data_IF_106569961145
#
_entry.id   IF_106569961145
#
_cell.length_a   1.000
_cell.length_b   1.000
_cell.length_c   1.000
_cell.angle_alpha   90.00
_cell.angle_beta   90.00
_cell.angle_gamma   90.00
#
_symmetry.space_group_name_H-M   'P 1'
#
loop_
_entity.id
_entity.type
_entity.pdbx_description
1 polymer ?
#
# COMPACT_ATOMS: atom_id res chain seq x y z
N UNK A 1 -15.82 66.28 51.88
CA UNK A 1 -14.89 65.44 50.49
C UNK A 1 -16.29 64.20 50.02
N UNK A 2 -16.87 63.64 49.17
CA UNK A 2 -16.63 63.23 48.59
C UNK A 2 -17.93 62.03 49.37
N UNK A 3 -18.99 62.37 49.40
CA UNK A 3 -20.44 62.18 48.71
C UNK A 3 -20.41 60.54 48.57
N UNK A 4 -21.60 60.60 49.71
CA UNK A 4 -22.90 60.04 49.77
C UNK A 4 -22.98 58.61 48.59
N UNK A 5 -23.70 57.53 48.85
CA UNK A 5 -25.04 57.60 49.30
C UNK A 5 -25.13 56.27 49.31
N UNK A 6 -25.46 55.12 50.37
CA UNK A 6 -27.31 54.50 51.16
C UNK A 6 -27.91 54.14 49.81
N UNK A 7 -28.64 53.27 50.00
CA UNK A 7 -29.35 52.84 50.90
C UNK A 7 -29.68 50.91 50.42
N UNK A 8 -30.43 50.31 51.88
CA UNK A 8 -31.16 48.73 51.11
C UNK A 8 -32.40 49.19 50.50
N UNK A 9 -32.65 47.57 50.04
CA UNK A 9 -33.80 46.89 50.28
C UNK A 9 -33.80 45.38 50.04
N UNK A 10 -34.16 44.73 50.50
CA UNK A 10 -34.53 43.40 50.29
C UNK A 10 -35.96 43.65 49.57
N UNK A 11 -36.89 42.69 48.68
CA UNK A 11 -37.72 41.96 48.52
C UNK A 11 -38.17 41.49 47.09
N UNK A 12 -38.24 39.79 47.25
CA UNK A 12 -38.94 39.34 45.71
C UNK A 12 -40.29 39.75 45.53
N UNK A 13 -40.50 39.34 43.61
CA UNK A 13 -40.63 37.48 43.16
C UNK A 13 -40.47 37.61 41.66
N UNK A 14 -39.86 36.80 40.63
CA UNK A 14 -40.14 36.65 39.83
C UNK A 14 -40.54 37.15 38.67
N UNK A 15 -39.83 37.04 37.08
CA UNK A 15 -39.88 36.42 36.09
C UNK A 15 -39.29 36.59 34.98
N UNK A 16 -38.75 35.18 34.29
CA UNK A 16 -38.11 34.93 33.38
C UNK A 16 -37.44 35.80 32.24
N UNK A 17 -36.29 34.83 31.96
CA UNK A 17 -35.53 35.12 31.25
C UNK A 17 -34.08 34.35 31.29
N UNK A 18 -34.03 33.02 30.42
CA UNK A 18 -32.72 32.20 30.11
C UNK A 18 -32.07 32.65 29.24
N UNK A 19 -30.74 33.26 29.00
CA UNK A 19 -29.92 31.71 28.54
C UNK A 19 -28.65 31.40 28.87
N UNK A 20 -28.21 30.12 28.72
CA UNK A 20 -26.95 29.53 28.36
C UNK A 20 -25.93 30.21 28.96
N UNK A 21 -25.16 29.33 29.38
CA UNK A 21 -23.55 28.99 28.88
C UNK A 21 -23.09 28.04 30.37
N UNK A 22 -22.96 26.74 30.20
CA UNK A 22 -21.96 25.59 30.51
C UNK A 22 -22.05 24.95 29.48
N UNK A 23 -20.77 24.93 28.86
CA UNK A 23 -21.01 23.91 27.68
C UNK A 23 -20.31 22.68 28.18
N UNK A 24 -20.92 21.62 28.22
CA UNK A 24 -20.70 20.46 28.12
C UNK A 24 -19.57 19.81 27.06
N UNK A 25 -18.62 19.38 27.27
CA UNK A 25 -17.79 18.86 26.12
C UNK A 25 -18.24 17.92 25.28
N UNK A 26 -18.27 18.41 23.84
CA UNK A 26 -19.27 17.95 23.25
C UNK A 26 -18.21 16.40 22.48
N UNK A 27 -19.91 15.53 23.12
CA UNK A 27 -19.38 14.27 23.68
C UNK A 27 -20.02 12.59 22.16
N UNK A 28 -19.83 14.05 20.78
CA UNK A 28 -20.21 13.66 19.90
C UNK A 28 -19.28 14.11 18.72
N UNK A 29 -18.41 14.61 18.64
CA UNK A 29 -17.26 15.31 17.67
C UNK A 29 -17.03 14.06 16.84
N UNK A 30 -17.52 13.97 15.76
CA UNK A 30 -16.28 13.62 14.90
C UNK A 30 -14.64 13.93 14.46
N UNK A 31 -14.10 13.17 14.57
CA UNK A 31 -12.47 13.87 14.41
C UNK A 31 -12.43 13.23 13.58
N UNK A 32 -11.26 14.22 12.16
CA UNK A 32 -10.77 13.96 10.92
C UNK A 32 -9.89 14.43 10.99
N UNK A 33 -8.70 13.88 10.52
CA UNK A 33 -6.99 14.86 10.02
C UNK A 33 -6.68 13.57 8.65
N UNK A 34 -6.47 14.41 7.64
CA UNK A 34 -5.86 13.80 6.36
C UNK A 34 -4.08 14.08 6.60
N UNK A 35 -3.53 13.22 6.22
CA UNK A 35 -2.23 13.54 6.32
C UNK A 35 -1.61 13.09 4.75
N UNK A 36 -0.65 14.18 4.40
CA UNK A 36 0.21 13.55 3.00
C UNK A 36 1.00 12.68 3.47
N UNK A 37 1.17 11.45 2.32
CA UNK A 37 2.02 10.30 2.22
C UNK A 37 3.17 10.76 1.30
N UNK A 38 4.16 10.68 1.69
CA UNK A 38 5.09 10.87 1.18
C UNK A 38 6.50 9.14 1.27
N UNK A 39 6.70 9.03 -0.32
CA UNK A 39 7.44 7.68 -0.05
C UNK A 39 9.38 8.21 -0.48
N UNK A 40 10.17 8.38 0.18
CA UNK A 40 11.58 8.87 -0.53
C UNK A 40 11.55 10.37 -0.62
N UNK A 41 10.62 10.97 -0.10
CA UNK A 41 10.84 12.39 -0.08
C UNK A 41 9.48 12.69 -1.11
N UNK A 42 8.66 11.46 -2.03
CA UNK A 42 7.87 11.72 -3.10
C UNK A 42 6.66 12.06 -2.46
N UNK A 43 5.82 12.67 -2.78
CA UNK A 43 3.92 12.73 -2.16
C UNK A 43 3.71 11.86 -3.52
N UNK A 44 2.95 10.73 -2.61
CA UNK A 44 2.85 9.53 -3.38
C UNK A 44 1.21 9.05 -2.71
N UNK A 45 0.89 9.60 -2.15
CA UNK A 45 -1.07 10.02 -1.88
C UNK A 45 -1.61 10.58 -0.38
N UNK A 46 -2.55 10.49 0.14
CA UNK A 46 -2.84 10.95 1.13
C UNK A 46 -3.30 9.41 2.21
N UNK A 47 -3.53 9.75 3.64
CA UNK A 47 -4.52 8.98 4.27
C UNK A 47 -5.01 9.87 5.10
N UNK A 48 -6.57 9.03 5.20
CA UNK A 48 -7.53 10.28 5.92
C UNK A 48 -7.44 9.32 7.05
N UNK A 49 -7.98 9.43 8.27
CA UNK A 49 -8.31 9.23 9.61
C UNK A 49 -9.32 9.99 10.20
N UNK A 50 -10.29 9.19 10.27
CA UNK A 50 -11.64 9.40 10.84
C UNK A 50 -11.75 8.80 12.05
N UNK A 51 -12.50 9.32 12.62
CA UNK A 51 -12.76 8.79 14.08
C UNK A 51 -14.30 9.40 14.56
N UNK A 52 -15.35 8.35 14.89
CA UNK A 52 -16.48 8.09 15.22
C UNK A 52 -16.82 7.30 16.77
N UNK A 53 -17.93 7.97 17.57
CA UNK A 53 -18.64 6.81 18.16
C UNK A 53 -18.51 5.41 18.02
N UNK A 54 -17.34 4.76 18.61
CA UNK A 54 -17.40 3.17 18.48
C UNK A 54 -16.85 2.73 16.75
N UNK A 55 -16.43 3.93 16.08
CA UNK A 55 -15.70 3.36 14.85
C UNK A 55 -14.70 4.55 14.52
N UNK A 56 -13.43 3.52 14.30
CA UNK A 56 -12.75 4.25 13.23
C UNK A 56 -12.05 4.06 11.80
N UNK A 57 -12.30 5.13 10.91
CA UNK A 57 -12.28 4.61 9.46
C UNK A 57 -11.15 5.18 9.30
N UNK A 58 -10.21 4.37 8.26
CA UNK A 58 -9.02 5.08 7.54
C UNK A 58 -8.77 5.03 6.04
N UNK A 59 -8.83 5.74 5.43
CA UNK A 59 -8.71 5.90 3.90
C UNK A 59 -7.48 6.05 3.75
N UNK A 60 -6.77 5.36 2.40
CA UNK A 60 -5.70 5.24 2.05
C UNK A 60 -6.09 6.07 0.20
N UNK A 61 -5.70 7.16 -0.28
CA UNK A 61 -5.55 7.19 -1.91
C UNK A 61 -3.83 7.31 -2.08
N UNK A 62 -3.45 6.31 -2.88
CA UNK A 62 -2.34 6.03 -3.01
C UNK A 62 -2.25 6.88 -5.06
N UNK A 63 -1.58 7.86 -5.29
CA UNK A 63 -1.22 8.43 -6.60
C UNK A 63 -0.30 7.81 -7.33
N UNK A 64 -0.07 7.49 -8.51
CA UNK A 64 1.03 6.74 -9.43
C UNK A 64 0.88 7.37 -10.62
N UNK A 65 2.39 7.67 -11.24
CA UNK A 65 1.94 7.88 -12.59
C UNK A 65 2.80 6.53 -13.67
N UNK A 66 2.18 5.94 -15.15
CA UNK A 66 2.91 5.49 -15.77
C UNK A 66 2.28 5.61 -17.39
N UNK A 67 3.73 5.50 -18.00
CA UNK A 67 3.26 5.97 -19.49
C UNK A 67 3.28 7.37 -19.26
N UNK A 68 3.46 8.65 -18.63
CA UNK A 68 2.99 9.46 -18.30
C UNK A 68 1.49 10.16 -18.18
N UNK A 69 0.84 9.20 -17.46
CA UNK A 69 -0.70 9.07 -17.16
C UNK A 69 -0.47 8.62 -15.74
N UNK A 70 -1.31 9.79 -15.06
CA UNK A 70 -1.63 9.64 -13.63
C UNK A 70 -2.92 8.65 -13.33
N UNK A 71 -2.60 7.80 -12.47
CA UNK A 71 -3.93 7.03 -11.86
C UNK A 71 -4.01 6.60 -10.56
N UNK A 72 -5.10 6.51 -9.98
CA UNK A 72 -5.02 6.33 -8.42
C UNK A 72 -5.69 4.83 -7.77
N UNK A 73 -5.13 4.97 -6.86
CA UNK A 73 -5.64 4.01 -5.68
C UNK A 73 -6.01 4.01 -4.72
N UNK A 74 -7.46 4.11 -4.20
CA UNK A 74 -8.26 4.21 -3.05
C UNK A 74 -8.48 2.88 -2.46
N UNK A 75 -8.34 3.28 -1.14
CA UNK A 75 -8.51 1.85 0.18
C UNK A 75 -9.13 2.13 1.34
N UNK A 76 -10.28 1.52 1.62
CA UNK A 76 -10.85 2.29 2.77
C UNK A 76 -11.25 0.71 3.50
N UNK A 77 -11.10 0.98 4.99
CA UNK A 77 -11.13 0.13 5.96
C UNK A 77 -11.69 0.90 6.99
N UNK A 78 -12.96 0.65 7.75
CA UNK A 78 -13.86 0.96 8.60
C UNK A 78 -13.53 -0.21 9.62
N UNK A 79 -13.49 0.07 11.00
CA UNK A 79 -13.31 -1.18 12.31
C UNK A 79 -14.14 -0.13 13.37
N UNK A 80 -14.94 -1.28 13.78
CA UNK A 80 -15.91 -1.16 15.15
C UNK A 80 -15.14 -1.29 16.18
N UNK A 81 -15.22 -0.46 17.04
CA UNK A 81 -14.21 -0.28 18.36
C UNK A 81 -15.21 -0.40 19.56
N UNK A 82 -14.30 -0.44 20.75
CA UNK A 82 -14.57 -1.09 21.97
C UNK A 82 -15.05 0.08 23.13
N UNK A 83 -15.23 0.62 23.92
CA UNK A 83 -15.14 1.21 24.83
C UNK A 83 -13.61 2.47 24.72
N UNK A 84 -12.31 1.14 24.80
CA UNK A 84 -11.04 1.30 24.79
C UNK A 84 -10.32 2.03 24.21
N UNK A 85 -11.18 2.14 22.71
CA UNK A 85 -10.96 2.01 21.32
C UNK A 85 -9.76 1.31 21.07
N UNK A 86 -9.89 -0.33 21.02
CA UNK A 86 -9.36 -2.06 20.12
C UNK A 86 -10.63 -2.11 19.39
N UNK A 87 -9.97 -3.26 18.42
CA UNK A 87 -10.79 -3.48 17.61
C UNK A 87 -11.89 -4.29 18.93
N UNK A 88 -13.77 -4.09 18.48
CA UNK A 88 -14.64 -5.11 18.89
C UNK A 88 -14.17 -6.82 18.68
N UNK A 89 -13.86 -7.26 19.64
CA UNK A 89 -13.75 -8.62 19.92
C UNK A 89 -12.44 -8.78 19.80
N UNK A 90 -11.50 -7.89 19.44
CA UNK A 90 -10.25 -8.63 19.71
C UNK A 90 -9.30 -7.31 21.02
N UNK A 91 -7.93 -7.94 21.39
CA UNK A 91 -7.25 -6.63 22.26
C UNK A 91 -6.34 -6.11 21.37
N UNK A 92 -6.25 -5.99 19.96
CA UNK A 92 -5.87 -5.06 19.46
C UNK A 92 -6.09 -3.80 18.91
N UNK A 93 -5.59 -2.73 19.18
CA UNK A 93 -5.76 -1.10 18.73
C UNK A 93 -5.36 -0.89 17.12
N UNK A 94 -5.71 -0.88 16.65
CA UNK A 94 -5.31 0.09 14.96
C UNK A 94 -4.90 0.90 15.63
N UNK A 95 -3.55 0.98 14.39
CA UNK A 95 -2.22 0.98 14.23
C UNK A 95 -2.23 2.76 14.31
N UNK A 96 -3.11 3.34 13.09
CA UNK A 96 -2.65 4.93 13.08
C UNK A 96 -3.61 5.28 14.02
N UNK A 97 -4.43 4.95 14.59
CA UNK A 97 -5.38 5.54 15.56
C UNK A 97 -4.66 5.71 17.12
N UNK A 98 -3.59 4.44 17.55
CA UNK A 98 -2.85 4.42 18.71
C UNK A 98 -1.88 5.16 18.75
N UNK A 99 -1.36 5.86 17.38
CA UNK A 99 -0.62 6.95 17.18
C UNK A 99 -1.11 8.29 16.79
N UNK A 100 -2.15 8.68 16.70
CA UNK A 100 -3.19 10.04 16.00
C UNK A 100 -3.24 10.59 17.09
N UNK A 101 -3.59 10.11 18.25
CA UNK A 101 -4.60 11.12 19.00
C UNK A 101 -3.23 12.29 20.26
N UNK A 102 -2.70 11.12 20.70
CA UNK A 102 -1.60 11.46 21.49
C UNK A 102 -0.09 10.50 21.37
N UNK A 103 1.13 11.12 21.98
CA UNK A 103 1.84 10.09 22.13
C UNK A 103 2.14 8.81 22.79
N UNK A 104 1.69 7.66 22.28
CA UNK A 104 1.69 6.54 23.81
C UNK A 104 2.97 6.64 24.71
N UNK A 105 2.41 5.91 25.56
CA UNK A 105 3.47 5.55 26.86
C UNK A 105 4.38 4.50 26.41
N UNK A 106 5.64 4.85 26.94
CA UNK A 106 6.90 3.67 26.98
C UNK A 106 5.81 2.30 27.11
N UNK A 107 6.23 1.64 26.41
CA UNK A 107 5.65 -0.11 26.91
C UNK A 107 5.40 -0.47 24.95
N UNK A 108 5.08 -2.03 24.74
CA UNK A 108 4.18 -2.48 23.90
C UNK A 108 2.33 -2.77 24.14
N UNK A 109 2.58 -2.35 22.88
CA UNK A 109 0.63 -2.82 22.35
C UNK A 109 0.32 -4.14 21.58
N UNK A 110 -0.58 -4.58 21.60
CA UNK A 110 -1.25 -5.60 20.61
C UNK A 110 -1.85 -4.47 19.48
N UNK A 111 -1.03 -3.90 18.39
CA UNK A 111 -1.71 -3.43 17.12
C UNK A 111 -2.13 -4.03 16.17
N UNK A 112 -2.90 -3.65 15.34
CA UNK A 112 -3.43 -3.76 13.90
C UNK A 112 -3.75 -2.41 12.88
N UNK A 113 -2.86 -3.44 11.57
CA UNK A 113 -2.66 -2.28 10.52
C UNK A 113 -3.73 -2.61 9.77
N UNK A 114 -4.53 -1.35 9.55
CA UNK A 114 -6.02 -1.63 8.98
C UNK A 114 -6.38 -2.15 7.76
N UNK A 115 -5.83 -1.77 6.63
CA UNK A 115 -5.74 -2.40 5.42
C UNK A 115 -5.07 -4.20 4.93
N UNK A 116 -4.53 -4.65 5.70
CA UNK A 116 -4.00 -5.70 5.75
C UNK A 116 -4.91 -6.63 7.21
N UNK A 117 -5.28 -5.89 8.23
CA UNK A 117 -5.54 -6.98 9.02
C UNK A 117 -4.81 -8.01 10.33
N UNK A 118 -3.51 -7.73 9.74
CA UNK A 118 -2.29 -8.17 10.26
C UNK A 118 -2.13 -7.34 11.93
N UNK A 119 -2.39 -8.44 12.96
CA UNK A 119 -2.30 -8.33 14.20
C UNK A 119 -0.55 -7.99 14.40
N UNK A 120 0.24 -7.57 15.57
CA UNK A 120 1.53 -7.61 15.84
C UNK A 120 2.00 -6.83 17.14
N UNK A 121 2.94 -6.81 17.86
CA UNK A 121 3.55 -6.13 18.78
C UNK A 121 4.05 -4.60 18.17
N UNK A 122 3.30 -3.22 18.64
CA UNK A 122 3.92 -1.59 18.47
C UNK A 122 4.16 -1.28 19.81
N UNK A 123 5.42 -1.00 19.86
CA UNK A 123 6.13 -0.57 21.18
C UNK A 123 6.50 0.59 20.94
N UNK A 124 6.38 1.38 22.14
CA UNK A 124 7.40 2.70 22.17
C UNK A 124 8.60 2.17 23.05
N UNK A 125 9.38 2.94 22.32
CA UNK A 125 10.93 2.72 23.04
C UNK A 125 11.75 3.97 24.15
N UNK A 126 11.08 5.12 23.45
CA UNK A 126 11.39 6.25 24.00
C UNK A 126 10.14 7.42 23.51
N UNK A 127 10.29 8.10 24.46
CA UNK A 127 9.12 9.40 24.54
C UNK A 127 10.19 10.86 25.09
N UNK A 128 10.59 11.52 24.07
CA UNK A 128 11.16 12.81 24.49
C UNK A 128 10.45 13.69 24.00
N UNK A 129 9.89 14.72 25.19
CA UNK A 129 8.87 15.80 25.11
C UNK A 129 7.80 15.60 23.99
N UNK A 130 8.00 16.18 22.78
CA UNK A 130 6.87 16.09 21.60
C UNK A 130 7.27 14.69 20.45
N UNK A 131 7.97 13.59 20.92
CA UNK A 131 8.68 13.21 20.37
C UNK A 131 8.44 11.42 20.68
N UNK A 132 8.19 10.53 20.03
CA UNK A 132 8.07 9.04 20.20
C UNK A 132 8.50 8.56 19.23
N UNK A 133 9.60 6.87 19.83
CA UNK A 133 10.13 6.32 19.14
C UNK A 133 9.98 5.07 19.12
N UNK A 134 9.66 3.98 18.50
CA UNK A 134 9.74 2.52 18.51
C UNK A 134 9.94 1.75 17.29
N UNK A 135 8.91 0.67 17.64
CA UNK A 135 8.72 0.05 16.36
C UNK A 135 6.87 -0.58 15.97
N UNK A 136 6.58 -0.89 15.20
CA UNK A 136 5.33 -1.04 14.10
C UNK A 136 5.42 -2.53 13.88
N UNK A 137 5.26 -3.78 14.09
CA UNK A 137 5.22 -4.63 13.93
C UNK A 137 6.58 -5.08 13.34
N UNK A 138 7.70 -4.84 14.38
CA UNK A 138 8.99 -4.30 13.96
C UNK A 138 9.84 -3.36 13.36
N UNK A 139 8.93 -2.57 12.33
CA UNK A 139 9.25 -1.68 11.32
C UNK A 139 9.63 -0.58 12.84
N UNK A 140 10.95 0.31 12.36
CA UNK A 140 11.29 1.46 13.29
C UNK A 140 10.39 2.63 12.97
N UNK A 141 9.83 3.45 13.60
CA UNK A 141 9.10 4.71 13.90
C UNK A 141 9.51 5.58 14.44
N UNK A 142 9.64 6.75 14.14
CA UNK A 142 9.48 8.34 14.79
C UNK A 142 8.60 9.43 14.95
N UNK A 143 7.67 9.30 15.44
CA UNK A 143 6.96 10.38 15.65
C UNK A 143 6.66 11.67 16.13
N UNK A 144 6.41 12.56 15.50
CA UNK A 144 6.49 14.28 15.85
C UNK A 144 5.04 14.54 16.72
N UNK A 145 4.69 15.29 17.93
CA UNK A 145 3.15 15.62 18.16
C UNK A 145 2.97 17.11 18.50
N UNK A 146 2.51 17.97 17.88
CA UNK A 146 1.99 19.22 17.85
C UNK A 146 1.78 19.69 19.29
N UNK A 147 1.54 21.07 19.83
CA UNK A 147 1.25 21.35 21.56
C UNK A 147 -0.22 20.90 21.94
N UNK A 148 -1.49 20.33 21.03
CA UNK A 148 -2.42 19.78 21.39
C UNK A 148 -2.07 17.99 21.42
N UNK A 149 -1.05 17.96 21.21
CA UNK A 149 -0.64 16.53 21.07
C UNK A 149 -1.08 15.34 20.34
N UNK A 150 -1.29 16.15 19.40
CA UNK A 150 -1.59 15.73 17.99
C UNK A 150 -0.54 14.95 17.65
N UNK A 151 -0.21 13.95 16.78
CA UNK A 151 0.38 13.47 15.33
C UNK A 151 0.51 14.59 14.55
N UNK A 152 1.81 15.69 14.36
CA UNK A 152 1.73 16.21 13.26
C UNK A 152 2.98 15.78 12.23
N UNK A 153 3.77 14.59 12.79
CA UNK A 153 4.55 13.45 11.32
C UNK A 153 4.32 12.45 11.88
N UNK A 154 4.53 11.38 11.40
CA UNK A 154 5.16 10.06 11.08
C UNK A 154 6.34 9.79 10.27
N UNK A 155 7.46 9.06 10.61
CA UNK A 155 8.44 8.34 9.56
C UNK A 155 8.42 7.09 10.25
N UNK A 156 8.28 6.24 9.14
CA UNK A 156 8.47 4.86 9.43
C UNK A 156 9.41 4.11 8.00
N UNK A 157 10.41 3.52 7.82
CA UNK A 157 11.65 3.05 7.44
C UNK A 157 11.47 4.26 6.18
N UNK A 158 11.35 4.18 4.98
CA UNK A 158 10.81 5.24 3.63
C UNK A 158 9.72 6.35 3.50
N UNK A 159 8.85 5.80 4.47
CA UNK A 159 7.81 6.56 4.30
C UNK A 159 7.40 7.71 5.70
N UNK A 160 6.96 8.64 4.98
CA UNK A 160 6.76 9.69 5.63
C UNK A 160 4.89 10.52 5.65
N UNK A 161 4.33 10.61 6.99
CA UNK A 161 3.18 11.30 6.87
C UNK A 161 3.48 12.61 8.11
N UNK A 162 2.81 13.03 7.25
CA UNK A 162 2.75 14.90 7.30
C UNK A 162 1.65 15.84 7.37
N UNK A 163 0.68 16.11 8.52
CA UNK A 163 -0.40 17.08 8.06
C UNK A 163 -0.92 17.60 7.15
N UNK A 164 -1.86 17.56 6.51
CA UNK A 164 -2.06 18.25 4.82
C UNK A 164 -2.92 19.07 5.33
N UNK A 165 -2.26 20.46 4.59
CA UNK A 165 -2.45 21.72 4.71
C UNK A 165 -4.19 21.10 4.24
N UNK A 166 -5.17 22.58 4.37
CA UNK A 166 -6.65 22.50 4.09
C UNK A 166 -6.57 22.93 2.84
N UNK A 167 -7.23 21.54 1.98
CA UNK A 167 -7.49 22.00 0.51
C UNK A 167 -6.39 21.40 -0.13
N UNK A 168 -5.29 20.70 0.18
CA UNK A 168 -3.62 20.30 -0.88
C UNK A 168 -4.36 19.34 -1.29
N UNK A 169 -3.81 19.83 -2.82
CA UNK A 169 -3.95 19.12 -3.68
C UNK A 169 -2.65 18.17 -4.33
N UNK A 170 -2.46 17.16 -4.00
CA UNK A 170 -1.71 16.64 -4.92
C UNK A 170 -0.96 16.22 -6.29
N UNK A 171 0.16 17.02 -7.16
CA UNK A 171 0.33 16.32 -8.01
C UNK A 171 0.49 14.87 -8.50
N UNK A 172 0.45 14.67 -9.53
CA UNK A 172 0.98 13.35 -9.83
C UNK A 172 2.39 12.96 -9.57
N UNK A 173 2.45 12.00 -8.81
CA UNK A 173 4.00 11.77 -8.62
C UNK A 173 5.05 11.31 -10.21
N UNK A 174 6.20 11.40 -9.71
CA UNK A 174 6.94 11.27 -11.30
C UNK A 174 6.93 9.45 -11.37
N UNK A 175 7.31 8.97 -12.40
CA UNK A 175 7.16 7.92 -13.04
C UNK A 175 8.18 6.91 -12.11
N UNK A 176 7.77 6.58 -10.62
CA UNK A 176 9.12 6.21 -9.83
C UNK A 176 9.43 4.81 -10.18
N UNK A 177 8.86 3.88 -11.22
CA UNK A 177 9.30 2.60 -11.55
C UNK A 177 9.47 2.84 -13.38
N UNK A 178 9.13 3.77 -14.14
CA UNK A 178 9.78 3.33 -15.54
C UNK A 178 11.27 3.59 -15.87
N UNK A 179 11.95 4.59 -15.10
CA UNK A 179 13.48 4.09 -15.40
C UNK A 179 14.15 2.98 -15.21
N UNK A 180 13.46 1.93 -14.26
CA UNK A 180 13.97 0.46 -14.20
C UNK A 180 15.18 0.43 -13.55
N UNK A 181 16.54 -0.95 -13.54
CA UNK A 181 17.29 -1.16 -12.74
C UNK A 181 18.34 -0.75 -13.42
N UNK A 182 19.41 -0.60 -13.31
CA UNK A 182 20.64 -0.22 -13.45
C UNK A 182 21.31 -1.68 -13.65
N UNK A 183 21.78 -2.42 -14.45
CA UNK A 183 22.01 -4.06 -15.33
C UNK A 183 23.41 -3.63 -15.24
N UNK A 184 24.26 -4.21 -13.91
CA UNK A 184 25.62 -4.80 -14.25
C UNK A 184 26.28 -5.62 -15.34
N UNK A 185 27.34 -5.41 -15.43
CA UNK A 185 27.87 -6.64 -16.58
C UNK A 185 27.49 -6.92 -18.09
N UNK A 186 28.06 -7.22 -18.50
CA UNK A 186 27.81 -7.13 -20.32
C UNK A 186 27.31 -8.26 -20.74
N UNK A 187 27.17 -9.54 -20.65
CA UNK A 187 26.91 -10.39 -20.89
C UNK A 187 26.50 -11.72 -20.06
N UNK A 188 25.50 -12.39 -20.35
CA UNK A 188 25.13 -13.94 -19.81
C UNK A 188 23.66 -13.72 -18.65
N UNK A 189 22.89 -14.75 -17.94
CA UNK A 189 22.13 -14.53 -17.23
C UNK A 189 21.91 -13.44 -15.99
N UNK A 190 20.59 -13.07 -16.56
CA UNK A 190 20.16 -12.05 -15.15
C UNK A 190 20.03 -12.61 -13.89
N UNK A 191 20.66 -12.03 -12.82
CA UNK A 191 20.50 -12.10 -11.41
C UNK A 191 20.43 -11.35 -10.96
N UNK A 192 19.59 -11.19 -9.27
CA UNK A 192 20.03 -10.17 -8.03
C UNK A 192 21.34 -10.86 -7.22
N UNK A 193 22.28 -9.61 -6.72
CA UNK A 193 22.83 -9.60 -6.07
C UNK A 193 22.88 -8.45 -5.08
N UNK A 194 22.57 -9.37 -3.37
CA UNK A 194 22.09 -10.66 -3.20
C UNK A 194 21.07 -11.55 -3.87
N UNK A 195 21.59 -12.59 -3.95
CA UNK A 195 20.49 -13.72 -4.14
C UNK A 195 19.16 -13.59 -3.82
N UNK A 196 17.59 -13.54 -4.41
CA UNK A 196 16.62 -13.79 -4.16
C UNK A 196 16.04 -14.84 -4.55
N UNK A 197 15.94 -15.52 -3.49
CA UNK A 197 15.16 -16.83 -3.97
C UNK A 197 13.59 -17.28 -4.12
N UNK A 198 13.55 -17.13 -5.31
CA UNK A 198 11.75 -17.31 -5.96
C UNK A 198 11.83 -18.54 -6.32
N UNK A 199 10.45 -19.47 -5.72
CA UNK A 199 10.29 -20.47 -5.98
C UNK A 199 10.07 -20.82 -7.23
N UNK A 200 10.31 -22.59 -7.54
CA UNK A 200 10.40 -22.43 -8.83
C UNK A 200 8.61 -22.66 -9.44
N UNK A 201 7.83 -23.02 -8.08
CA UNK A 201 6.32 -23.10 -8.48
C UNK A 201 5.47 -22.52 -7.59
N UNK A 202 4.54 -22.19 -7.70
CA UNK A 202 3.24 -21.74 -6.88
C UNK A 202 2.87 -22.55 -6.43
N UNK A 203 2.30 -22.55 -5.01
CA UNK A 203 1.14 -23.73 -3.99
C UNK A 203 0.27 -24.09 -4.98
N UNK A 204 0.33 -25.38 -5.00
CA UNK A 204 -1.24 -25.92 -5.65
C UNK A 204 -1.08 -25.17 -6.85
N UNK A 205 -0.18 -25.44 -8.31
CA UNK A 205 0.01 -25.02 -9.54
C UNK A 205 -0.59 -26.90 -9.91
N UNK A 206 -1.76 -26.28 -11.10
CA UNK A 206 -1.84 -27.34 -11.71
C UNK A 206 -0.97 -27.13 -12.68
N UNK A 207 -0.71 -28.96 -12.86
CA UNK A 207 -0.47 -29.32 -14.19
C UNK A 207 -0.79 -29.17 -15.62
N UNK A 208 -0.11 -28.66 -16.66
CA UNK A 208 -0.94 -28.24 -17.67
C UNK A 208 -0.01 -28.62 -19.06
N UNK A 209 -0.87 -28.73 -20.00
CA UNK A 209 -0.40 -29.38 -21.64
C UNK A 209 0.38 -27.58 -22.05
N UNK A 210 1.63 -28.12 -22.58
CA UNK A 210 2.18 -27.06 -23.06
C UNK A 210 2.02 -26.00 -24.07
N UNK A 211 1.01 -27.14 -25.35
CA UNK A 211 0.20 -26.59 -26.42
C UNK A 211 -0.46 -25.63 -26.09
N UNK A 212 -1.04 -26.51 -25.10
CA UNK A 212 -2.60 -25.99 -24.81
C UNK A 212 -2.18 -24.35 -24.38
N UNK A 213 -1.05 -24.19 -23.24
CA UNK A 213 -0.70 -22.99 -22.47
C UNK A 213 -0.23 -22.10 -23.59
N UNK A 214 0.70 -22.53 -24.58
CA UNK A 214 0.85 -21.65 -25.59
C UNK A 214 -0.80 -20.94 -26.59
N UNK A 215 -1.10 -21.78 -26.97
CA UNK A 215 -2.39 -21.26 -27.73
C UNK A 215 -3.16 -20.16 -26.97
N UNK A 216 -3.29 -20.56 -25.62
CA UNK A 216 -4.10 -19.32 -24.70
C UNK A 216 -3.12 -17.68 -24.67
N UNK A 217 -1.86 -18.00 -24.59
CA UNK A 217 -0.64 -17.06 -24.43
C UNK A 217 -1.27 -16.61 -25.85
N UNK A 218 -1.28 -16.86 -27.07
CA UNK A 218 -1.69 -16.17 -28.34
C UNK A 218 -3.16 -15.97 -28.14
N UNK A 219 -4.16 -16.50 -27.78
CA UNK A 219 -5.34 -16.09 -28.00
C UNK A 219 -5.24 -14.57 -27.07
N UNK A 220 -4.81 -14.68 -25.86
CA UNK A 220 -4.56 -13.42 -25.18
C UNK A 220 -4.23 -12.38 -25.38
N UNK A 221 -3.15 -12.33 -25.99
CA UNK A 221 -2.10 -11.58 -27.02
C UNK A 221 -3.09 -11.08 -28.41
N UNK A 222 -3.55 -12.13 -29.04
CA UNK A 222 -4.84 -11.28 -30.31
C UNK A 222 -5.78 -10.49 -29.29
N UNK A 223 -6.18 -10.92 -28.10
CA UNK A 223 -7.30 -9.98 -27.51
C UNK A 223 -7.09 -8.31 -27.32
N UNK A 224 -6.07 -7.99 -27.15
CA UNK A 224 -5.68 -7.32 -26.83
C UNK A 224 -4.69 -6.12 -27.91
N UNK A 225 -5.57 -5.09 -28.74
CA UNK A 225 -4.83 -4.52 -30.29
C UNK A 225 -4.04 -3.48 -29.24
N UNK A 226 -4.36 -2.89 -28.14
CA UNK A 226 -3.23 -1.62 -27.70
C UNK A 226 -2.30 -3.02 -26.68
N UNK A 227 -0.97 -2.48 -26.51
CA UNK A 227 -0.36 -3.38 -25.61
C UNK A 227 0.19 -2.39 -25.01
N UNK A 228 0.00 -0.96 -25.03
CA UNK A 228 -0.12 -0.39 -23.92
C UNK A 228 -0.77 -0.07 -22.45
N UNK A 229 0.00 0.03 -21.65
CA UNK A 229 -0.89 0.48 -20.16
C UNK A 229 -2.03 0.57 -20.40
N UNK A 230 -3.19 -0.12 -19.29
CA UNK A 230 -4.70 0.66 -19.37
C UNK A 230 -5.10 0.45 -18.51
N UNK A 231 -6.70 0.59 -18.51
CA UNK A 231 -7.75 0.04 -17.35
C UNK A 231 -7.43 -1.34 -16.92
N UNK A 232 -6.92 -2.15 -18.30
CA UNK A 232 -7.25 -3.48 -17.57
C UNK A 232 -6.18 -4.00 -16.45
N UNK A 233 -5.21 -3.48 -16.46
CA UNK A 233 -3.88 -3.37 -15.25
C UNK A 233 -4.41 -3.39 -14.38
N UNK A 234 -5.33 -2.67 -13.93
CA UNK A 234 -6.16 -2.77 -12.94
C UNK A 234 -7.59 -3.61 -12.50
N UNK A 235 -7.60 -4.19 -13.49
CA UNK A 235 -9.22 -5.57 -12.89
C UNK A 235 -8.50 -6.63 -12.73
N UNK A 236 -9.03 -7.75 -11.92
CA UNK A 236 -8.35 -8.65 -11.66
C UNK A 236 -8.52 -9.86 -12.41
N UNK A 237 -9.70 -9.77 -13.54
CA UNK A 237 -9.48 -10.44 -14.86
C UNK A 237 -8.73 -10.41 -16.08
N UNK A 238 -8.14 -8.61 -15.59
CA UNK A 238 -7.60 -8.15 -16.74
C UNK A 238 -8.42 -7.92 -18.60
N UNK A 239 -9.43 -7.55 -17.77
CA UNK A 239 -10.56 -7.06 -18.83
C UNK A 239 -10.76 -5.48 -20.04
N UNK A 240 -10.51 -5.74 -20.67
CA UNK A 240 -10.43 -4.25 -21.81
C UNK A 240 -9.70 -4.58 -23.09
N UNK A 241 -9.60 -3.19 -23.70
CA UNK A 241 -9.22 -3.19 -24.91
C UNK A 241 -7.86 -2.54 -25.46
N UNK A 242 -7.22 -2.04 -24.26
CA UNK A 242 -5.63 -2.09 -24.04
C UNK A 242 -5.32 -2.50 -22.32
N UNK A 243 -3.81 -2.83 -22.90
CA UNK A 243 -3.54 -3.32 -21.34
C UNK A 243 -2.05 -3.62 -21.67
N UNK A 244 -1.00 -3.62 -20.53
CA UNK A 244 0.43 -4.11 -20.38
C UNK A 244 0.12 -5.28 -20.30
N UNK A 245 1.53 -5.44 -19.48
CA UNK A 245 2.02 -6.43 -19.36
C UNK A 245 1.45 -7.75 -18.58
N UNK A 246 0.96 -7.05 -17.30
CA UNK A 246 -0.25 -7.53 -16.21
C UNK A 246 -1.48 -7.61 -16.24
N UNK A 247 -1.79 -7.08 -17.32
CA UNK A 247 -3.01 -7.30 -17.64
C UNK A 247 -3.12 -8.21 -18.65
N UNK A 248 -2.30 -8.30 -19.30
CA UNK A 248 -1.89 -10.10 -20.37
C UNK A 248 -1.71 -11.13 -19.18
N UNK A 249 -1.10 -11.27 -18.02
CA UNK A 249 -0.62 -11.95 -17.42
C UNK A 249 -2.15 -12.70 -16.60
N UNK A 250 -2.72 -11.80 -15.99
CA UNK A 250 -3.95 -11.46 -15.63
C UNK A 250 -5.21 -12.30 -16.54
N UNK A 251 -4.84 -12.07 -18.00
CA UNK A 251 -6.23 -12.65 -18.67
C UNK A 251 -5.77 -14.48 -18.81
N UNK A 252 -4.47 -13.72 -18.87
CA UNK A 252 -4.13 -15.77 -18.78
C UNK A 252 -4.49 -16.63 -18.16
N UNK A 253 -4.15 -15.73 -16.91
CA UNK A 253 -4.74 -16.59 -15.69
C UNK A 253 -6.07 -16.57 -15.02
N UNK A 254 -6.91 -15.83 -15.59
CA UNK A 254 -8.60 -16.31 -15.99
C UNK A 254 -8.65 -17.00 -16.57
N UNK A 255 -8.19 -17.07 -17.87
CA UNK A 255 -8.46 -17.83 -19.09
C UNK A 255 -8.02 -19.07 -18.84
N UNK A 256 -6.86 -19.83 -18.53
CA UNK A 256 -6.69 -21.29 -17.10
C UNK A 256 -7.74 -21.25 -16.09
N UNK A 257 -7.93 -20.44 -15.32
CA UNK A 257 -8.90 -20.85 -13.95
C UNK A 257 -10.31 -21.06 -15.04
N UNK A 258 -10.96 -20.83 -15.99
CA UNK A 258 -11.85 -20.89 -16.73
C UNK A 258 -11.78 -22.29 -17.11
N UNK A 259 -10.40 -22.85 -17.48
CA UNK A 259 -10.17 -24.50 -17.93
C UNK A 259 -10.15 -25.31 -16.69
N UNK A 260 -9.94 -25.05 -15.48
CA UNK A 260 -9.56 -25.76 -14.47
C UNK A 260 -8.12 -25.55 -14.12
N UNK A 261 -7.12 -25.09 -14.22
CA UNK A 261 -5.83 -24.78 -14.47
C UNK A 261 -5.42 -24.11 -13.96
N UNK A 262 -4.75 -24.35 -12.11
CA UNK A 262 -4.02 -23.03 -11.77
C UNK A 262 -2.57 -22.25 -12.21
N UNK A 263 -2.07 -21.33 -12.32
CA UNK A 263 -0.96 -20.99 -13.44
C UNK A 263 -0.47 -19.89 -12.07
N UNK A 264 0.84 -19.41 -11.90
CA UNK A 264 1.37 -18.27 -11.42
C UNK A 264 1.29 -17.53 -12.38
N UNK A 265 0.96 -15.85 -11.61
CA UNK A 265 1.46 -14.58 -12.24
C UNK A 265 2.96 -14.47 -12.03
N UNK A 266 4.11 -13.97 -12.91
CA UNK A 266 5.06 -13.69 -12.63
C UNK A 266 5.50 -12.37 -12.46
N UNK A 267 5.83 -11.85 -11.00
CA UNK A 267 6.35 -10.14 -11.25
C UNK A 267 7.75 -10.97 -11.30
N UNK A 268 8.33 -9.58 -12.00
CA UNK A 268 9.52 -9.91 -12.20
C UNK A 268 10.24 -8.78 -13.12
N UNK A 269 11.62 -8.57 -13.71
CA UNK A 269 12.70 -7.73 -14.46
C UNK A 269 12.67 -8.19 -15.76
N UNK A 270 12.52 -6.92 -16.87
CA UNK A 270 12.90 -7.31 -17.88
C UNK A 270 13.78 -6.34 -19.11
N UNK A 271 14.69 -7.35 -19.64
CA UNK A 271 15.44 -6.58 -19.86
C UNK A 271 15.99 -6.63 -21.67
N UNK A 272 15.36 -5.18 -21.88
CA UNK A 272 15.20 -5.06 -23.82
C UNK A 272 16.58 -4.49 -24.22
N UNK A 273 17.18 -4.84 -25.15
CA UNK A 273 18.11 -4.11 -25.96
C UNK A 273 19.76 -3.74 -24.91
N UNK A 274 19.51 -4.35 -24.36
CA UNK A 274 20.75 -3.91 -23.10
C UNK A 274 21.04 -3.03 -22.25
N UNK A 275 18.97 -2.37 -22.35
CA UNK A 275 19.03 -1.54 -21.03
C UNK A 275 18.75 -1.64 -19.87
N UNK A 276 18.07 -0.39 -19.21
CA UNK A 276 17.58 -1.11 -17.45
C UNK A 276 16.62 -2.20 -17.27
N UNK A 277 16.78 -2.82 -16.61
CA UNK A 277 16.23 -4.14 -15.88
C UNK A 277 14.60 -3.01 -15.78
N UNK A 278 13.13 -3.13 -16.38
CA UNK A 278 12.15 -2.47 -16.11
C UNK A 278 10.91 -3.64 -15.54
N UNK A 279 10.06 -3.09 -14.71
CA UNK A 279 9.09 -3.98 -13.94
C UNK A 279 7.91 -4.70 -15.42
N UNK A 280 8.32 -5.75 -15.48
CA UNK A 280 7.43 -6.97 -16.31
C UNK A 280 6.47 -7.77 -15.37
N UNK A 281 5.44 -8.80 -16.16
CA UNK A 281 4.71 -9.37 -15.50
C UNK A 281 4.44 -10.49 -16.81
N UNK A 282 4.83 -12.11 -16.53
CA UNK A 282 4.34 -12.65 -16.93
C UNK A 282 3.65 -14.21 -16.78
N UNK A 283 3.28 -15.12 -17.57
CA UNK A 283 3.20 -16.35 -16.70
C UNK A 283 4.05 -17.38 -16.57
N UNK A 284 3.85 -18.47 -15.31
CA UNK A 284 4.67 -19.53 -15.04
C UNK A 284 3.46 -20.89 -14.97
N UNK A 285 3.60 -21.76 -15.93
CA UNK A 285 2.53 -22.88 -15.74
C UNK A 285 3.73 -23.88 -15.66
N UNK A 286 2.63 -25.08 -14.50
CA UNK A 286 3.71 -26.38 -14.11
C UNK A 286 2.98 -26.80 -15.67
N UNK A 287 4.37 -27.98 -15.88
CA UNK A 287 4.48 -28.85 -16.88
C UNK A 287 3.86 -30.43 -16.65
N UNK A 288 2.83 -30.99 -17.31
CA UNK A 288 2.39 -32.22 -16.79
C UNK A 288 3.87 -33.82 -17.09
N UNK A 289 4.92 -32.90 -17.44
CA UNK A 289 5.77 -34.09 -17.82
C UNK A 289 6.44 -33.71 -16.49
N UNK A 290 6.18 -32.93 -15.70
CA UNK A 290 7.32 -32.28 -14.97
C UNK A 290 8.08 -30.48 -15.07
N UNK A 291 8.76 -29.92 -14.24
CA UNK A 291 9.08 -28.57 -14.73
C UNK A 291 8.27 -27.61 -14.86
N UNK A 292 8.74 -26.03 -15.40
CA UNK A 292 7.70 -25.04 -15.74
C UNK A 292 7.89 -24.56 -16.90
N UNK A 293 7.02 -24.02 -17.27
CA UNK A 293 7.20 -23.19 -18.44
C UNK A 293 6.49 -21.37 -18.28
N UNK A 294 7.59 -20.58 -18.94
CA UNK A 294 7.21 -19.14 -18.49
C UNK A 294 6.96 -18.78 -20.22
N UNK A 295 5.99 -18.22 -20.43
CA UNK A 295 5.21 -17.36 -21.56
C UNK A 295 4.87 -15.68 -20.83
N UNK A 296 5.47 -15.16 -22.03
CA UNK A 296 4.82 -13.89 -22.06
C UNK A 296 3.48 -13.64 -23.37
N UNK A 297 2.38 -13.19 -22.44
CA UNK A 297 1.36 -13.19 -23.56
C UNK A 297 1.23 -11.51 -23.96
N UNK A 298 1.93 -11.12 -23.76
CA UNK A 298 2.35 -9.73 -24.00
C UNK A 298 2.99 -9.37 -25.32
N UNK A 299 4.42 -10.08 -25.32
CA UNK A 299 5.21 -10.01 -26.66
C UNK A 299 5.12 -11.15 -27.54
N UNK A 300 4.60 -12.17 -26.34
CA UNK A 300 4.99 -13.51 -27.40
C UNK A 300 6.62 -14.30 -27.58
N UNK A 301 7.54 -13.37 -26.70
CA UNK A 301 8.69 -13.48 -27.35
C UNK A 301 9.39 -14.51 -26.26
N UNK A 302 10.60 -15.30 -26.41
CA UNK A 302 10.99 -16.23 -25.22
C UNK A 302 11.04 -16.00 -23.92
N UNK A 303 10.80 -16.51 -23.02
CA UNK A 303 11.16 -16.33 -21.61
C UNK A 303 12.35 -16.90 -21.66
N UNK A 304 13.42 -15.68 -21.51
CA UNK A 304 14.75 -16.81 -21.02
C UNK A 304 15.64 -15.75 -20.22
N UNK A 305 16.31 -16.62 -19.35
CA UNK A 305 17.27 -16.25 -18.16
C UNK A 305 17.92 -14.91 -18.44
N UNK A 306 18.22 -14.52 -19.88
CA UNK A 306 18.94 -13.25 -20.32
C UNK A 306 18.05 -12.01 -20.26
N UNK A 307 16.86 -12.41 -20.37
CA UNK A 307 16.15 -11.13 -20.87
C UNK A 307 15.20 -10.62 -20.23
N UNK A 308 14.67 -11.95 -18.88
CA UNK A 308 13.60 -12.13 -17.88
C UNK A 308 14.49 -12.61 -16.67
N UNK A 309 14.39 -11.76 -15.71
CA UNK A 309 14.66 -12.39 -14.13
C UNK A 309 13.12 -12.20 -13.31
N UNK A 310 12.95 -13.73 -12.58
CA UNK A 310 11.68 -13.58 -11.84
C UNK A 310 11.91 -12.77 -10.76
N UNK A 311 11.05 -12.14 -9.99
CA UNK A 311 11.30 -11.70 -8.30
C UNK A 311 10.28 -12.27 -7.59
N UNK A 312 8.85 -12.45 -8.04
CA UNK A 312 8.26 -13.01 -7.01
C UNK A 312 7.39 -13.87 -8.04
N UNK A 313 6.28 -15.01 -7.25
CA UNK A 313 5.43 -15.50 -7.72
C UNK A 313 4.15 -15.25 -7.25
N UNK A 314 3.10 -14.96 -7.78
CA UNK A 314 1.43 -14.80 -7.33
C UNK A 314 0.63 -15.48 -7.91
N UNK A 315 -0.56 -15.38 -7.01
CA UNK A 315 -2.13 -15.91 -7.24
C UNK A 315 -2.42 -14.35 -8.02
N UNK A 316 -2.67 -14.77 -9.20
CA UNK A 316 -4.15 -13.82 -10.17
C UNK A 316 -4.94 -12.63 -9.56
N UNK A 317 -5.14 -13.69 -8.29
CA UNK A 317 -5.99 -13.02 -7.79
C UNK A 317 -6.16 -12.40 -6.16
N UNK A 318 -6.70 -11.02 -5.75
CA UNK A 318 -5.84 -10.69 -4.61
C UNK A 318 -4.39 -10.03 -4.47
N UNK A 319 -4.20 -9.38 -3.64
CA UNK A 319 -2.92 -8.47 -3.80
C UNK A 319 -1.78 -9.33 -3.47
N UNK A 320 -0.57 -8.65 -4.81
CA UNK A 320 0.28 -9.56 -4.87
C UNK A 320 1.61 -8.84 -3.46
N UNK A 321 1.24 -9.06 -2.23
CA UNK A 321 1.96 -7.98 -1.50
C UNK A 321 3.87 -8.71 -1.18
N UNK A 322 3.95 -9.74 -1.34
CA UNK A 322 5.05 -10.57 -1.43
C UNK A 322 6.10 -9.59 -2.76
N UNK A 323 5.00 -9.90 -3.62
CA UNK A 323 5.64 -9.10 -4.73
C UNK A 323 6.46 -7.74 -4.89
N UNK A 324 4.79 -6.94 -4.23
CA UNK A 324 5.15 -5.46 -4.23
C UNK A 324 6.12 -5.29 -3.02
N UNK A 325 6.57 -6.24 -1.40
CA UNK A 325 7.69 -6.26 -0.65
C UNK A 325 9.28 -6.20 -1.03
N UNK A 326 9.17 -7.02 -2.49
CA UNK A 326 10.35 -7.49 -2.86
C UNK A 326 10.89 -6.42 -3.80
N UNK A 327 9.72 -5.65 -4.61
CA UNK A 327 10.57 -4.36 -5.66
C UNK A 327 10.77 -3.64 -4.61
N UNK A 328 9.81 -3.07 -3.96
CA UNK A 328 10.19 -2.08 -2.52
C UNK A 328 11.84 -2.51 -1.80
N UNK A 329 12.13 -3.56 -2.01
CA UNK A 329 13.45 -3.68 -1.46
C UNK A 329 14.32 -3.92 -2.75
N UNK A 330 14.22 -4.07 -4.18
CA UNK A 330 14.98 -3.02 -5.04
C UNK A 330 15.59 -2.36 -5.46
N UNK A 331 13.86 -1.02 -5.29
CA UNK A 331 14.36 0.27 -5.43
C UNK A 331 14.65 0.34 -4.20
N UNK A 332 14.99 0.28 -2.74
CA UNK A 332 16.39 0.46 -2.08
C UNK A 332 17.42 0.14 -2.27
N UNK A 333 18.37 -0.47 -3.25
CA UNK A 333 19.40 -0.77 -3.29
C UNK A 333 19.72 -2.11 -2.72
N UNK A 334 18.98 -3.20 -2.16
CA UNK A 334 19.44 -3.81 -1.13
C UNK A 334 19.85 -5.38 -1.99
N UNK A 335 19.36 -5.04 -3.39
CA UNK A 335 20.07 -6.14 -4.58
C UNK A 335 20.16 -5.46 -5.92
N UNK A 336 21.20 -5.85 -6.65
CA UNK A 336 21.68 -4.78 -7.86
C UNK A 336 20.97 -6.36 -8.25
N UNK A 337 20.65 -5.59 -9.93
CA UNK A 337 21.04 -6.42 -11.33
C UNK A 337 22.05 -6.59 -11.71
N UNK A 338 22.77 -8.24 -12.17
CA UNK A 338 23.68 -8.25 -12.56
C UNK A 338 23.81 -9.23 -13.63
N UNK A 339 24.53 -9.33 -14.49
CA UNK A 339 24.47 -10.39 -15.61
C UNK A 339 25.51 -11.37 -15.08
N UNK A 340 25.45 -12.73 -15.07
CA UNK A 340 26.53 -13.96 -14.78
C UNK A 340 26.42 -14.72 -15.85
N UNK A 341 27.88 -14.62 -16.38
CA UNK A 341 28.66 -15.54 -17.01
C UNK A 341 27.66 -16.80 -17.52
#
# INVERSE_FOLDING_TARGET
>A
MAALLTLLLLTLPVKSGNPDRAGSPSANREEVTRYVFSWRGVPVGTVTLKLEPGRFTYVSQHLHTRAGRAGERRREQALALDGEGRVRGSRAVPQALWLWRRAPAVGCVVGREELTGREGPHCVTRVDGQRAEGTLMGAAFQARYGADGRMEALEVGDSRFTVAAPGERLRAPPELFADGLPVEGRGGALSLEPPLAVPARLDGQTPWDAAAARALAAEVHAAFPEKRPGGADWREGGEGEAGGCLAHALRFAAGARARGVKVAVVHGLLVVDGGPARPHAWVRVALAAGGTLDLDPTSLDPVTPRTHLPIALAEAQGPALEAGARWLSLLRGAHRVVRRP
#
